data_IF_980464639775
#
_entry.id   IF_980464639775
#
_cell.length_a   1.000
_cell.length_b   1.000
_cell.length_c   1.000
_cell.angle_alpha   90.00
_cell.angle_beta   90.00
_cell.angle_gamma   90.00
#
_symmetry.space_group_name_H-M   'P 1'
#
loop_
_entity.id
_entity.type
_entity.pdbx_description
1 polymer ?
#
# COMPACT_ATOMS: atom_id res chain seq x y z
N UNK A 1 12.69 -20.71 -5.80
CA UNK A 1 12.03 -19.62 -5.64
C UNK A 1 11.89 -20.38 -4.21
N UNK A 2 12.84 -19.68 -3.07
CA UNK A 2 13.32 -20.83 -2.34
C UNK A 2 12.77 -21.28 -0.94
N UNK A 3 11.48 -21.08 -0.77
CA UNK A 3 10.63 -21.10 0.31
C UNK A 3 9.03 -21.78 0.09
N UNK A 4 9.04 -23.00 0.36
CA UNK A 4 7.53 -23.18 0.29
C UNK A 4 6.12 -22.27 0.89
N UNK A 5 6.84 -21.79 2.01
CA UNK A 5 5.84 -21.37 3.04
C UNK A 5 6.52 -20.37 3.67
N UNK A 6 6.76 -19.38 4.16
CA UNK A 6 7.04 -18.35 4.96
C UNK A 6 7.44 -18.97 6.68
N UNK A 7 8.52 -18.93 6.92
CA UNK A 7 8.63 -18.55 8.76
C UNK A 7 7.69 -18.47 9.70
N UNK A 8 6.96 -19.07 10.34
CA UNK A 8 5.76 -18.31 10.97
C UNK A 8 6.07 -17.23 11.50
N UNK A 9 7.14 -17.06 12.08
CA UNK A 9 7.55 -15.44 12.48
C UNK A 9 7.36 -14.41 11.64
N UNK A 10 7.51 -14.92 10.47
CA UNK A 10 8.05 -13.51 9.09
C UNK A 10 6.76 -13.25 8.93
N UNK A 11 5.31 -14.46 8.93
CA UNK A 11 4.04 -14.35 8.86
C UNK A 11 3.71 -12.86 10.12
N UNK A 12 3.60 -13.79 11.04
CA UNK A 12 3.38 -12.90 12.09
C UNK A 12 3.67 -11.26 12.18
N UNK A 13 4.79 -11.00 11.69
CA UNK A 13 5.38 -9.91 11.75
C UNK A 13 4.73 -8.95 10.48
N UNK A 14 4.93 -9.62 9.60
CA UNK A 14 4.36 -9.04 8.18
C UNK A 14 2.45 -8.91 8.37
N UNK A 15 2.08 -9.41 9.11
CA UNK A 15 0.60 -9.40 9.75
C UNK A 15 0.58 -8.57 10.38
N UNK A 16 1.29 -8.48 11.66
CA UNK A 16 1.47 -6.64 12.57
C UNK A 16 1.60 -5.95 11.88
N UNK A 17 1.93 -5.66 10.26
CA UNK A 17 2.88 -4.63 10.41
C UNK A 17 1.29 -4.03 9.48
N UNK A 18 0.76 -4.95 8.55
CA UNK A 18 -0.41 -4.69 8.26
C UNK A 18 -1.27 -4.43 8.79
N UNK A 19 -1.55 -4.86 9.82
CA UNK A 19 -2.83 -4.39 10.61
C UNK A 19 -2.50 -3.19 11.11
N UNK A 20 -1.22 -2.73 11.79
CA UNK A 20 -1.09 -1.37 11.96
C UNK A 20 -1.35 -0.33 11.15
N UNK A 21 -0.72 -0.37 9.62
CA UNK A 21 -0.52 0.00 8.48
C UNK A 21 -2.37 0.28 8.40
N UNK A 22 -3.56 -0.48 8.49
CA UNK A 22 -5.02 -0.34 8.26
C UNK A 22 -5.26 0.42 9.21
N UNK A 23 -4.93 0.41 10.84
CA UNK A 23 -5.15 1.19 11.66
C UNK A 23 -5.19 2.65 11.86
N UNK A 24 -3.42 3.23 11.03
CA UNK A 24 -3.02 4.42 10.94
C UNK A 24 -3.92 4.58 9.70
N UNK A 25 -4.25 4.00 8.42
CA UNK A 25 -4.59 4.39 7.06
C UNK A 25 -6.00 5.01 7.95
N UNK A 26 -6.68 3.83 8.37
CA UNK A 26 -8.10 4.11 9.67
C UNK A 26 -8.61 5.64 9.77
N UNK A 27 -7.45 5.85 10.93
CA UNK A 27 -7.02 7.28 11.40
C UNK A 27 -6.98 8.30 10.40
N UNK A 28 -6.64 7.76 9.32
CA UNK A 28 -5.90 9.42 8.25
C UNK A 28 -4.76 9.82 8.59
N UNK A 29 -3.91 9.12 9.31
CA UNK A 29 -2.77 9.29 10.02
C UNK A 29 -1.93 10.02 8.48
N UNK A 30 -1.28 10.94 8.70
CA UNK A 30 -0.42 11.85 7.98
C UNK A 30 1.08 11.58 8.68
N UNK A 31 1.83 10.73 7.96
CA UNK A 31 2.99 10.53 8.40
C UNK A 31 4.23 11.77 7.39
N UNK A 32 5.34 11.61 7.75
CA UNK A 32 6.11 12.47 6.86
C UNK A 32 6.86 11.91 5.65
N UNK A 33 7.25 11.69 4.75
CA UNK A 33 7.98 11.41 3.73
C UNK A 33 9.13 9.92 4.12
N UNK A 34 9.27 8.98 3.94
CA UNK A 34 9.84 7.66 4.52
C UNK A 34 11.46 7.87 4.00
N UNK A 35 12.50 8.05 4.63
CA UNK A 35 13.88 8.22 4.82
C UNK A 35 14.73 7.32 3.47
N UNK A 36 13.92 6.51 3.51
CA UNK A 36 14.23 5.16 2.02
C UNK A 36 13.23 5.26 1.67
N UNK A 37 12.06 6.12 1.01
CA UNK A 37 11.24 6.19 0.19
C UNK A 37 11.95 6.39 -1.03
N UNK A 38 13.23 7.44 -1.55
CA UNK A 38 14.01 7.91 -2.59
C UNK A 38 14.72 6.75 -3.00
N UNK A 39 14.93 5.56 -1.96
CA UNK A 39 16.21 4.72 -2.09
C UNK A 39 15.49 3.45 -2.85
N UNK A 40 13.86 3.12 -2.36
CA UNK A 40 13.04 2.44 -2.83
C UNK A 40 12.66 2.92 -4.69
N UNK A 41 12.42 3.75 -4.50
CA UNK A 41 12.04 4.31 -6.24
C UNK A 41 12.52 4.65 -7.19
N UNK A 42 13.98 3.86 -6.94
CA UNK A 42 14.99 4.05 -7.45
C UNK A 42 14.74 2.49 -8.64
N UNK A 43 14.35 1.50 -8.40
CA UNK A 43 14.21 -0.14 -8.73
C UNK A 43 12.69 0.21 -9.63
N UNK A 44 11.93 0.98 -9.38
CA UNK A 44 10.74 1.16 -9.70
C UNK A 44 10.69 1.28 -11.38
N UNK A 45 10.48 0.30 -11.68
CA UNK A 45 10.12 0.13 -13.42
C UNK A 45 9.49 1.61 -13.99
N UNK A 46 9.15 2.10 -15.02
CA UNK A 46 8.18 2.79 -15.58
C UNK A 46 7.34 1.73 -16.36
N UNK A 47 6.29 1.89 -15.69
CA UNK A 47 5.01 1.30 -15.91
C UNK A 47 4.36 1.98 -17.20
N UNK A 48 4.93 2.02 -17.99
CA UNK A 48 4.25 2.62 -19.32
C UNK A 48 2.97 1.69 -19.62
N UNK A 49 2.01 2.20 -18.99
CA UNK A 49 0.54 1.42 -19.56
C UNK A 49 0.35 1.60 -20.71
N UNK A 50 0.59 1.11 -21.86
CA UNK A 50 0.58 1.69 -23.20
C UNK A 50 -1.11 0.64 -23.75
N UNK A 51 -1.83 -0.02 -22.92
CA UNK A 51 -3.39 0.32 -22.82
C UNK A 51 -3.98 1.37 -23.34
N UNK A 52 -5.23 1.64 -24.52
CA UNK A 52 -6.07 2.49 -24.74
C UNK A 52 -7.32 2.53 -23.35
N UNK A 53 -7.08 3.60 -22.77
CA UNK A 53 -8.14 3.70 -21.11
C UNK A 53 -9.43 3.43 -21.41
N UNK A 54 -9.62 2.28 -21.58
CA UNK A 54 -11.17 2.26 -21.75
C UNK A 54 -12.04 3.13 -21.25
N UNK A 55 -13.05 3.91 -21.94
CA UNK A 55 -13.78 4.68 -21.35
C UNK A 55 -14.59 3.91 -20.09
N UNK A 56 -14.68 3.94 -18.89
CA UNK A 56 -15.92 3.69 -17.71
C UNK A 56 -16.76 4.21 -17.92
N UNK A 57 -17.98 3.05 -17.65
CA UNK A 57 -19.16 2.81 -17.98
C UNK A 57 -19.65 3.87 -16.94
N UNK A 58 -20.83 4.37 -17.21
CA UNK A 58 -21.38 5.24 -16.02
C UNK A 58 -21.89 4.63 -14.99
N UNK A 59 -22.28 3.43 -14.91
CA UNK A 59 -23.17 2.65 -14.05
C UNK A 59 -21.48 2.07 -12.97
N UNK A 60 -20.24 2.42 -13.31
CA UNK A 60 -19.61 2.46 -12.61
C UNK A 60 -19.13 3.42 -12.22
N UNK A 61 -19.84 5.04 -12.31
CA UNK A 61 -19.39 6.21 -11.73
C UNK A 61 -19.32 6.12 -10.17
N UNK A 62 -18.07 6.45 -9.43
CA UNK A 62 -18.27 5.24 -7.95
C UNK A 62 -18.64 6.61 -6.99
N UNK A 63 -19.56 6.23 -6.54
CA UNK A 63 -19.86 6.09 -4.77
C UNK A 63 -18.96 6.02 -4.29
N UNK A 64 -17.69 5.29 -5.11
CA UNK A 64 -16.17 4.85 -4.70
C UNK A 64 -15.55 6.03 -4.13
N UNK A 65 -15.51 7.38 -4.85
CA UNK A 65 -14.49 8.03 -4.71
C UNK A 65 -14.93 9.14 -2.93
N UNK A 66 -16.32 8.83 -2.47
CA UNK A 66 -16.44 9.46 -1.24
C UNK A 66 -15.58 9.15 -0.22
N UNK A 67 -14.61 7.83 -0.14
CA UNK A 67 -13.81 7.34 1.41
C UNK A 67 -12.57 6.87 0.55
N UNK A 68 -11.54 6.88 1.03
CA UNK A 68 -10.11 6.20 0.57
C UNK A 68 -10.01 5.34 0.95
N UNK A 69 -9.92 3.97 -0.22
CA UNK A 69 -9.95 2.85 0.06
C UNK A 69 -8.14 2.63 1.16
N UNK A 70 -8.62 2.27 1.81
CA UNK A 70 -7.22 2.11 3.47
C UNK A 70 -7.28 0.82 3.95
N UNK A 71 -7.46 -0.16 3.12
CA UNK A 71 -7.24 -1.22 3.25
C UNK A 71 -5.41 -1.94 2.46
N UNK A 72 -4.46 -2.73 3.58
CA UNK A 72 -3.48 -3.72 3.03
C UNK A 72 -3.42 -4.87 3.14
N UNK A 73 -2.70 -5.61 2.55
CA UNK A 73 -3.01 -6.99 3.10
C UNK A 73 -1.10 -7.80 2.67
N UNK A 74 -1.13 -8.68 2.99
CA UNK A 74 0.29 -9.54 2.95
C UNK A 74 -0.16 -10.72 2.05
N UNK A 75 0.84 -10.91 0.90
CA UNK A 75 0.25 -11.86 0.47
C UNK A 75 1.61 -12.60 -0.02
N UNK A 76 2.07 -13.76 0.70
CA UNK A 76 3.34 -14.49 1.00
C UNK A 76 4.52 -13.66 0.61
N UNK A 77 5.03 -12.97 2.01
CA UNK A 77 6.14 -12.16 1.99
C UNK A 77 5.98 -10.66 1.33
N UNK A 78 4.86 -10.45 0.66
CA UNK A 78 4.97 -9.30 -0.44
C UNK A 78 3.80 -8.68 0.98
N UNK A 79 3.88 -7.03 0.41
CA UNK A 79 2.72 -6.19 1.09
C UNK A 79 1.83 -5.65 -0.60
N UNK A 80 0.28 -6.26 -0.25
CA UNK A 80 -0.33 -6.25 -1.62
C UNK A 80 -1.80 -4.60 -0.63
N UNK A 81 -1.38 -3.82 -1.50
CA UNK A 81 -2.48 -2.40 -1.29
C UNK A 81 -2.99 -2.17 -2.01
N UNK A 82 -4.65 -2.05 -2.11
CA UNK A 82 -4.93 -1.34 -2.86
C UNK A 82 -4.99 0.25 -2.80
N UNK A 83 -4.02 0.91 -3.91
CA UNK A 83 -4.03 2.30 -3.48
C UNK A 83 -4.93 2.66 -4.23
N UNK A 84 -5.69 4.26 -3.80
CA UNK A 84 -6.46 4.92 -3.80
C UNK A 84 -6.15 6.13 -4.08
N UNK A 85 -5.94 6.95 -5.29
CA UNK A 85 -5.45 8.60 -5.37
C UNK A 85 -6.13 9.74 -4.49
N UNK A 86 -6.18 9.92 -3.39
CA UNK A 86 -7.97 10.75 -2.86
C UNK A 86 -7.06 11.97 -2.34
N UNK A 87 -7.31 13.05 -2.42
CA UNK A 87 -7.29 14.47 -1.23
C UNK A 87 -6.55 14.34 0.09
N UNK A 88 -7.61 13.08 0.42
CA UNK A 88 -7.51 13.03 2.13
C UNK A 88 -6.50 12.17 2.59
N UNK A 89 -6.15 11.17 1.29
CA UNK A 89 -4.91 10.44 1.56
C UNK A 89 -3.95 9.59 0.11
N UNK A 90 -3.62 10.86 -0.11
CA UNK A 90 -2.52 10.09 -1.37
C UNK A 90 -1.72 9.36 -1.08
N UNK A 91 -1.07 8.18 -2.54
CA UNK A 91 -0.77 7.10 -2.69
C UNK A 91 1.00 7.30 -2.08
N UNK A 92 1.60 8.28 -1.94
CA UNK A 92 2.99 8.90 -1.29
C UNK A 92 2.41 8.42 0.06
N UNK A 93 1.32 9.00 0.89
CA UNK A 93 1.34 9.21 2.29
C UNK A 93 0.98 7.51 2.61
N UNK A 94 0.34 6.74 1.39
CA UNK A 94 -0.30 5.67 1.76
C UNK A 94 1.08 4.69 2.30
N UNK A 95 2.22 4.59 1.37
CA UNK A 95 3.67 4.36 0.59
C UNK A 95 4.32 4.61 2.31
N UNK A 96 4.01 5.63 2.74
CA UNK A 96 4.97 6.14 3.39
C UNK A 96 4.48 5.86 5.08
N UNK A 97 3.27 5.61 5.14
CA UNK A 97 2.59 4.59 6.52
C UNK A 97 3.09 2.91 6.52
N UNK A 98 3.60 2.67 5.32
CA UNK A 98 3.53 1.35 5.90
C UNK A 98 4.94 1.19 5.42
N UNK A 99 5.80 2.25 5.08
CA UNK A 99 7.36 1.69 5.67
C UNK A 99 7.46 2.34 6.67
N UNK A 100 6.97 3.16 7.46
CA UNK A 100 7.19 3.52 8.99
C UNK A 100 6.49 2.32 9.96
N UNK A 101 5.82 1.78 9.27
CA UNK A 101 5.66 0.82 10.00
C UNK A 101 5.84 -0.84 10.05
N UNK A 102 6.53 -0.68 8.97
CA UNK A 102 7.71 -1.72 9.20
C UNK A 102 8.98 -1.43 10.05
N UNK A 103 9.46 -0.18 9.71
CA UNK A 103 10.51 0.46 11.06
C UNK A 103 10.19 0.19 12.28
N UNK A 104 8.73 0.01 12.77
CA UNK A 104 8.48 0.00 13.96
C UNK A 104 8.53 -1.12 14.84
N UNK A 105 8.52 -2.37 13.72
CA UNK A 105 8.57 -4.08 14.40
C UNK A 105 9.53 -4.48 13.86
N UNK A 106 10.50 -3.82 12.80
CA UNK A 106 11.78 -4.60 12.44
C UNK A 106 12.99 -3.58 13.34
#
# INVERSE_FOLDING_TARGET
>A
MGWTESPPWFCAFTETVANLTNVDLQQNKRVPPHPLGRAAAITDFEVRDTQVARPTPKSHQPLTFQRPLKKMEVFVDDFVGMGQDHPSNPLTNQQAVLSHNIDKVF
#
